data_IF_444368100065
#
_entry.id   IF_444368100065
#
_cell.length_a   1.000
_cell.length_b   1.000
_cell.length_c   1.000
_cell.angle_alpha   90.00
_cell.angle_beta   90.00
_cell.angle_gamma   90.00
#
_symmetry.space_group_name_H-M   'P 1'
#
loop_
_entity.id
_entity.type
_entity.pdbx_description
1 polymer ?
#
# COMPACT_ATOMS: atom_id res chain seq x y z
N UNK A 1 -2.51 -6.34 -0.09
CA UNK A 1 -1.89 -5.68 -0.46
C UNK A 1 -2.63 -4.65 -1.36
N UNK A 2 -3.57 -5.22 -2.50
CA UNK A 2 -4.13 -4.47 -3.60
C UNK A 2 -4.69 -2.94 -3.01
N UNK A 3 -6.05 -3.51 -2.00
CA UNK A 3 -6.45 -2.52 -1.83
C UNK A 3 -5.55 -1.38 -1.00
N UNK A 4 -4.78 -1.99 -0.17
CA UNK A 4 -3.73 -1.22 1.11
C UNK A 4 -2.83 -0.16 -0.42
N UNK A 5 -2.14 -0.76 -1.30
CA UNK A 5 -1.87 0.38 -2.33
C UNK A 5 -2.85 1.07 -3.32
N UNK A 6 -3.78 0.57 -3.54
CA UNK A 6 -4.72 1.59 -3.69
C UNK A 6 -5.04 2.62 -3.09
N UNK A 7 -5.70 2.62 -1.97
CA UNK A 7 -6.21 3.47 -1.12
C UNK A 7 -4.64 4.54 -0.78
N UNK A 8 -3.46 3.72 0.03
CA UNK A 8 -2.41 4.54 0.37
C UNK A 8 -1.50 5.59 -0.49
N UNK A 9 -1.49 5.11 -1.75
CA UNK A 9 -1.09 5.39 -2.83
C UNK A 9 -1.62 6.66 -3.79
N UNK A 10 -3.05 6.61 -3.62
CA UNK A 10 -3.77 7.49 -4.03
C UNK A 10 -3.93 8.58 -3.06
N UNK A 11 -3.83 8.84 -1.63
CA UNK A 11 -3.73 9.79 -0.78
C UNK A 11 -2.26 10.70 -1.28
N UNK A 12 -1.38 9.99 -1.88
CA UNK A 12 -0.14 10.60 -1.94
C UNK A 12 -0.14 11.47 -3.53
N UNK A 13 -1.42 11.18 -4.29
CA UNK A 13 -1.68 11.98 -5.56
C UNK A 13 -1.86 13.69 -5.06
N UNK A 14 -1.05 14.40 -5.49
CA UNK A 14 -0.90 15.87 -5.60
C UNK A 14 -1.91 16.44 -6.62
N UNK A 15 -3.22 16.08 -6.20
CA UNK A 15 -4.40 17.05 -7.39
C UNK A 15 -4.05 18.79 -7.89
N UNK A 16 -3.67 19.24 -6.45
CA UNK A 16 -3.29 20.53 -6.98
C UNK A 16 -1.81 20.91 -7.98
N UNK A 17 -1.07 19.83 -7.91
CA UNK A 17 0.27 19.76 -8.91
C UNK A 17 -0.07 21.30 -10.12
N UNK A 18 -1.35 21.23 -10.57
CA UNK A 18 -1.53 22.24 -11.47
C UNK A 18 -1.86 23.51 -11.26
N UNK A 19 -1.84 24.03 -10.02
CA UNK A 19 -1.94 25.30 -9.47
C UNK A 19 -0.69 25.79 -9.23
N UNK A 20 -0.81 27.31 -9.71
CA UNK A 20 0.38 28.33 -9.70
C UNK A 20 1.12 28.68 -8.25
N UNK A 21 0.84 28.08 -7.01
CA UNK A 21 1.36 28.11 -5.91
C UNK A 21 0.35 26.69 -5.03
N UNK A 22 1.27 25.57 -5.30
CA UNK A 22 0.71 24.05 -5.25
C UNK A 22 0.85 24.19 -3.29
N UNK A 23 -0.26 23.82 -2.53
CA UNK A 23 0.01 23.94 -0.94
C UNK A 23 0.89 22.78 -0.80
N UNK A 24 1.49 22.78 0.35
CA UNK A 24 2.51 21.94 1.18
C UNK A 24 1.86 20.55 1.16
N UNK A 25 2.61 19.58 1.20
CA UNK A 25 2.37 18.34 1.13
C UNK A 25 1.54 18.09 2.88
N UNK A 26 0.41 17.60 2.55
CA UNK A 26 -0.16 17.03 3.59
C UNK A 26 0.40 15.69 4.21
N UNK A 27 1.42 16.04 5.04
CA UNK A 27 1.89 14.53 5.72
C UNK A 27 0.86 13.96 6.63
N UNK A 28 -0.13 14.66 7.52
CA UNK A 28 -0.73 14.19 8.80
C UNK A 28 -2.11 13.11 7.31
N UNK A 29 -2.81 13.82 6.79
CA UNK A 29 -3.07 13.18 5.88
C UNK A 29 -2.62 11.86 5.39
N UNK A 30 -1.32 12.06 5.18
CA UNK A 30 -0.97 10.43 4.56
C UNK A 30 -0.38 9.65 5.24
N UNK A 31 -0.37 9.82 6.45
CA UNK A 31 0.10 9.15 7.72
C UNK A 31 -1.13 8.42 7.83
N UNK A 32 -2.19 9.75 7.89
CA UNK A 32 -3.50 8.90 8.35
C UNK A 32 -4.24 7.99 8.03
N UNK A 33 -4.18 8.00 6.34
CA UNK A 33 -4.26 7.58 5.41
C UNK A 33 -4.22 5.91 5.31
N UNK A 34 -2.54 5.43 5.33
CA UNK A 34 -1.93 4.54 5.49
C UNK A 34 -2.20 3.74 6.92
N UNK A 35 -2.04 5.12 8.05
CA UNK A 35 -2.54 3.69 9.19
C UNK A 35 -3.96 3.25 9.16
N UNK A 36 -5.36 4.33 8.85
CA UNK A 36 -6.62 3.87 9.20
C UNK A 36 -6.66 2.57 8.08
N UNK A 37 -6.03 2.50 6.83
CA UNK A 37 -6.08 1.40 5.61
C UNK A 37 -5.49 0.48 5.82
N UNK A 38 -4.27 0.14 6.84
CA UNK A 38 -3.44 -1.28 7.66
C UNK A 38 -4.83 -1.52 8.74
N UNK A 39 -5.34 -0.26 9.61
CA UNK A 39 -6.15 -0.97 10.40
C UNK A 39 -7.55 -1.49 9.76
N UNK A 40 -8.07 -1.20 9.07
CA UNK A 40 -9.34 -1.86 8.48
C UNK A 40 -9.10 -2.68 7.86
N UNK A 41 -7.74 -3.29 6.92
CA UNK A 41 -7.38 -4.34 6.55
C UNK A 41 -7.14 -5.62 7.60
N UNK A 42 -6.62 -5.45 8.75
CA UNK A 42 -6.20 -6.17 9.52
C UNK A 42 -7.87 -6.66 10.04
N UNK A 43 -8.80 -5.95 10.35
CA UNK A 43 -10.12 -6.21 10.74
C UNK A 43 -10.78 -6.63 10.02
N UNK A 44 -10.63 -6.60 9.09
CA UNK A 44 -11.21 -7.43 7.58
C UNK A 44 -11.11 -8.69 7.08
N UNK A 45 -9.58 -8.74 7.21
CA UNK A 45 -8.32 -9.91 6.97
C UNK A 45 -7.72 -10.81 8.38
N UNK A 46 -7.73 -9.84 9.14
CA UNK A 46 -7.11 -10.95 9.83
C UNK A 46 -7.54 -11.53 10.47
N UNK A 47 -9.00 -12.20 10.64
CA UNK A 47 -9.36 -13.79 11.18
C UNK A 47 -9.32 -14.39 9.99
N UNK A 48 -9.08 -14.64 8.87
CA UNK A 48 -8.69 -15.02 7.72
C UNK A 48 -7.13 -15.21 7.65
N UNK A 49 -6.57 -14.00 7.05
CA UNK A 49 -5.24 -14.61 6.61
C UNK A 49 -4.19 -14.21 7.78
N UNK A 50 -4.25 -13.86 8.96
CA UNK A 50 -3.10 -13.67 9.75
C UNK A 50 -3.07 -11.73 9.25
N UNK A 51 -3.47 -11.47 8.32
CA UNK A 51 -3.61 -9.71 7.73
C UNK A 51 -2.06 -9.44 7.69
N UNK A 52 -1.05 -10.54 7.08
CA UNK A 52 0.51 -10.02 7.30
C UNK A 52 0.51 -8.43 6.80
N UNK A 53 0.46 -8.81 5.72
CA UNK A 53 -0.12 -7.23 4.52
C UNK A 53 1.35 -6.39 4.40
N UNK A 54 2.73 -7.55 4.53
CA UNK A 54 3.95 -7.22 4.58
C UNK A 54 5.07 -7.71 4.32
N UNK A 55 5.93 -7.85 3.23
CA UNK A 55 7.20 -9.32 3.17
C UNK A 55 7.71 -9.10 4.47
N UNK A 56 7.72 -8.14 5.45
CA UNK A 56 9.17 -8.12 6.59
C UNK A 56 8.06 -8.96 7.75
N UNK A 57 6.70 -8.68 7.94
CA UNK A 57 6.16 -9.35 8.95
C UNK A 57 5.77 -10.53 8.61
N UNK A 58 5.60 -11.27 7.20
CA UNK A 58 5.32 -12.53 6.59
C UNK A 58 6.65 -13.15 6.95
N UNK A 59 8.05 -12.72 6.44
CA UNK A 59 9.26 -13.34 7.07
C UNK A 59 9.92 -13.19 8.68
N UNK A 60 9.19 -12.54 9.40
CA UNK A 60 9.53 -12.52 10.64
C UNK A 60 8.38 -13.97 11.58
N UNK A 61 7.26 -14.16 10.78
CA UNK A 61 6.42 -15.06 11.18
C UNK A 61 7.11 -16.45 10.77
N UNK A 62 7.95 -16.24 9.35
CA UNK A 62 8.28 -17.67 9.34
C UNK A 62 9.46 -18.16 9.99
N UNK A 63 10.25 -16.60 10.26
CA UNK A 63 11.48 -16.94 11.50
C UNK A 63 11.04 -17.75 12.91
N UNK A 64 9.68 -17.01 13.47
CA UNK A 64 9.12 -17.35 14.70
C UNK A 64 8.85 -18.49 14.64
N UNK A 65 9.09 -19.37 13.22
CA UNK A 65 8.17 -20.72 13.22
C UNK A 65 6.54 -20.50 13.10
N UNK A 66 5.54 -19.82 13.50
CA UNK A 66 4.26 -19.55 13.13
C UNK A 66 4.15 -19.62 11.82
N UNK A 67 4.89 -19.83 11.14
CA UNK A 67 4.19 -19.79 9.16
C UNK A 67 5.35 -20.70 8.61
N UNK A 68 4.59 -21.53 7.58
CA UNK A 68 5.62 -22.75 7.25
C UNK A 68 6.66 -21.84 5.68
N UNK A 69 7.71 -22.17 5.99
CA UNK A 69 8.52 -21.43 4.78
C UNK A 69 7.82 -21.64 3.56
N UNK A 70 7.41 -22.41 3.08
CA UNK A 70 6.71 -22.81 1.71
C UNK A 70 5.26 -21.58 1.46
N UNK A 71 4.79 -21.77 2.65
CA UNK A 71 3.65 -20.60 3.26
C UNK A 71 4.12 -19.31 2.56
N UNK A 72 5.20 -18.72 3.21
CA UNK A 72 5.83 -17.88 3.86
C UNK A 72 6.01 -17.32 2.16
N UNK A 73 6.76 -18.18 1.38
CA UNK A 73 6.98 -18.04 -0.19
C UNK A 73 5.60 -17.22 -0.71
N UNK A 74 4.85 -18.28 -0.66
CA UNK A 74 3.68 -17.48 -1.46
C UNK A 74 2.87 -16.36 -0.85
N UNK A 75 2.87 -16.35 0.38
CA UNK A 75 2.52 -14.81 0.68
C UNK A 75 3.34 -13.30 -0.24
N UNK A 76 4.14 -14.37 0.41
CA UNK A 76 5.37 -13.04 -0.26
C UNK A 76 5.41 -12.67 -1.66
N UNK A 77 5.45 -13.64 -2.57
CA UNK A 77 4.59 -13.80 -4.15
C UNK A 77 3.27 -13.33 -4.41
N UNK A 78 2.22 -13.16 -3.58
CA UNK A 78 0.68 -12.63 -3.48
C UNK A 78 1.03 -11.41 -3.16
N UNK A 79 1.69 -10.85 -1.82
CA UNK A 79 1.78 -9.38 -1.58
C UNK A 79 2.37 -8.78 -2.46
N UNK A 80 3.75 -8.74 -3.26
CA UNK A 80 4.32 -8.33 -3.95
C UNK A 80 3.28 -8.24 -5.21
N UNK A 81 2.77 -9.09 -6.34
CA UNK A 81 2.00 -8.78 -7.41
C UNK A 81 0.38 -8.58 -6.73
N UNK A 82 -0.04 -8.45 -5.54
CA UNK A 82 -0.72 -7.43 -4.77
C UNK A 82 -0.73 -5.59 -5.00
N UNK A 83 0.59 -5.31 -5.07
CA UNK A 83 1.39 -4.52 -4.80
C UNK A 83 1.80 -3.71 -6.22
N UNK A 84 2.26 -4.45 -6.85
CA UNK A 84 2.24 -4.19 -8.41
C UNK A 84 0.78 -3.98 -9.39
N UNK A 85 -0.25 -4.49 -9.09
CA UNK A 85 -1.14 -5.20 -9.36
C UNK A 85 -1.88 -3.38 -8.91
N UNK A 86 -1.92 -3.41 -7.61
CA UNK A 86 -2.68 -1.93 -6.85
C UNK A 86 -2.05 -0.77 -7.98
N UNK A 87 -1.12 -0.38 -7.26
CA UNK A 87 -0.22 0.40 -8.44
C UNK A 87 -0.64 0.75 -9.87
N UNK A 88 -0.80 -0.34 -10.49
CA UNK A 88 -0.60 -0.79 -12.06
C UNK A 88 -1.94 0.08 -12.66
N UNK A 89 -3.09 -0.38 -11.55
CA UNK A 89 -4.18 0.12 -11.71
C UNK A 89 -4.97 1.55 -10.77
N UNK A 90 -4.16 1.67 -9.68
CA UNK A 90 -3.98 3.29 -9.65
C UNK A 90 -3.38 4.09 -11.01
N UNK A 91 -2.50 4.04 -11.61
CA UNK A 91 -1.54 4.45 -12.59
C UNK A 91 -2.72 4.82 -13.98
N UNK A 92 -3.87 3.60 -13.91
CA UNK A 92 -4.27 3.56 -15.06
C UNK A 92 -5.65 4.37 -14.59
N UNK A 93 -6.34 4.48 -13.28
CA UNK A 93 -7.68 5.50 -13.18
C UNK A 93 -6.80 7.02 -13.09
N UNK A 94 -5.83 7.01 -12.89
CA UNK A 94 -5.01 8.70 -12.41
C UNK A 94 -4.55 9.49 -13.63
N UNK A 95 -4.66 10.18 -14.00
CA UNK A 95 -4.76 11.16 -15.05
C UNK A 95 -3.35 11.72 -15.33
N UNK A 96 -2.77 11.63 -16.26
CA UNK A 96 -1.49 11.72 -16.82
C UNK A 96 -0.82 13.02 -15.77
N UNK A 97 -1.72 14.14 -15.63
CA UNK A 97 -1.24 15.17 -15.14
C UNK A 97 -1.01 15.47 -13.82
N UNK A 98 -1.67 14.60 -13.45
CA UNK A 98 -1.56 14.70 -11.82
C UNK A 98 -0.52 13.10 -11.10
N UNK A 99 -0.03 12.38 -12.02
CA UNK A 99 0.59 11.21 -11.94
C UNK A 99 1.45 11.08 -10.88
N UNK A 100 2.63 12.22 -11.29
CA UNK A 100 4.07 12.71 -10.02
C UNK A 100 4.68 11.25 -9.86
N UNK A 101 5.34 11.05 -9.11
CA UNK A 101 5.87 10.01 -8.72
C UNK A 101 5.42 9.07 -7.96
N UNK A 102 4.10 8.70 -8.16
CA UNK A 102 3.06 7.63 -7.29
C UNK A 102 3.83 7.33 -6.15
N UNK A 103 4.07 8.50 -5.01
CA UNK A 103 4.91 8.24 -3.92
C UNK A 103 6.29 8.46 -3.75
N UNK A 104 7.03 8.09 -4.95
CA UNK A 104 8.59 8.40 -5.01
C UNK A 104 8.86 9.70 -4.71
N UNK A 105 9.88 10.27 -3.40
CA UNK A 105 10.28 11.54 -3.35
C UNK A 105 11.47 11.40 -3.95
N UNK A 106 11.66 11.32 -4.90
CA UNK A 106 13.40 12.29 -5.79
C UNK A 106 13.75 13.60 -5.26
#
# INVERSE_FOLDING_TARGET
MIIFVLISLGSTINWTAKQENPPPVDLVLISLCFGLSIATLVQCFGHISGAHINPAVTVAMVATRKLSLAKGVFYLLAQCLGAVVGAAILYGVTPASVRGGMGVTS
#
